data_IF_627067365806
#
_entry.id   IF_627067365806
#
_cell.length_a   1.000
_cell.length_b   1.000
_cell.length_c   1.000
_cell.angle_alpha   90.00
_cell.angle_beta   90.00
_cell.angle_gamma   90.00
#
_symmetry.space_group_name_H-M   'P 1'
#
loop_
_entity.id
_entity.type
_entity.pdbx_description
1 polymer ?
#
# COMPACT_ATOMS: atom_id res chain seq x y z
N UNK A 1 -60.05 -10.68 32.45
CA UNK A 1 -60.32 -11.09 30.97
C UNK A 1 -59.31 -11.13 29.77
N UNK A 2 -59.19 -11.81 28.89
CA UNK A 2 -60.16 -13.44 29.11
C UNK A 2 -58.88 -14.25 28.23
N UNK A 3 -58.78 -15.35 28.96
CA UNK A 3 -57.93 -16.27 28.43
C UNK A 3 -58.49 -17.45 27.73
N UNK A 4 -57.52 -17.84 26.53
CA UNK A 4 -57.13 -19.66 26.29
C UNK A 4 -57.28 -19.73 24.79
N UNK A 5 -56.86 -20.90 24.56
CA UNK A 5 -56.05 -22.27 25.27
C UNK A 5 -54.84 -23.11 24.51
N UNK A 6 -54.09 -23.36 25.06
CA UNK A 6 -53.48 -24.62 25.33
C UNK A 6 -53.04 -25.64 23.85
N UNK A 7 -52.29 -25.86 23.25
CA UNK A 7 -51.79 -28.07 23.62
C UNK A 7 -50.46 -28.19 22.72
N UNK A 8 -49.81 -28.90 23.32
CA UNK A 8 -48.70 -29.94 22.99
C UNK A 8 -49.10 -31.15 22.88
N UNK A 9 -48.61 -32.25 22.08
CA UNK A 9 -48.00 -33.15 22.31
C UNK A 9 -46.92 -33.39 21.34
N UNK A 10 -45.49 -34.24 21.24
CA UNK A 10 -45.72 -35.13 22.31
C UNK A 10 -43.90 -35.53 21.93
N UNK A 11 -43.05 -35.89 22.62
CA UNK A 11 -41.72 -36.97 22.49
C UNK A 11 -42.42 -38.69 22.39
N UNK A 12 -42.02 -39.70 22.19
CA UNK A 12 -40.57 -40.10 22.52
C UNK A 12 -40.46 -40.90 21.40
N UNK A 13 -38.94 -41.52 21.07
CA UNK A 13 -38.64 -42.55 20.63
C UNK A 13 -36.71 -42.55 19.98
N UNK A 14 -36.30 -43.36 21.66
CA UNK A 14 -35.67 -44.25 21.20
C UNK A 14 -36.00 -45.66 20.79
N UNK A 15 -35.05 -46.19 19.83
CA UNK A 15 -33.87 -47.15 20.14
C UNK A 15 -33.66 -47.93 18.85
N UNK A 16 -32.43 -48.49 17.88
CA UNK A 16 -31.46 -49.57 18.99
C UNK A 16 -30.20 -49.84 18.55
N UNK A 17 -29.29 -49.63 19.80
CA UNK A 17 -27.91 -50.46 19.19
C UNK A 17 -28.32 -52.05 18.85
N UNK A 18 -27.16 -51.82 17.62
CA UNK A 18 -26.78 -53.51 17.35
C UNK A 18 -24.84 -53.44 17.46
N UNK A 19 -24.52 -54.09 18.60
CA UNK A 19 -23.48 -54.85 19.18
C UNK A 19 -22.89 -56.21 17.97
N UNK A 20 -22.20 -55.75 17.00
CA UNK A 20 -21.17 -56.76 16.39
C UNK A 20 -20.18 -56.71 17.13
N UNK A 21 -19.83 -58.37 17.52
CA UNK A 21 -18.56 -59.02 18.41
C UNK A 21 -17.25 -58.87 17.59
N UNK A 22 -16.06 -58.48 18.49
CA UNK A 22 -14.67 -59.17 18.56
C UNK A 22 -15.27 -60.32 16.92
N UNK A 23 -13.58 -59.88 16.32
CA UNK A 23 -13.01 -61.31 15.09
C UNK A 23 -11.68 -60.72 15.86
N UNK A 24 -11.11 -61.39 17.00
CA UNK A 24 -9.34 -61.34 16.83
C UNK A 24 -8.63 -61.73 15.78
N UNK A 25 -7.89 -61.08 14.91
CA UNK A 25 -7.25 -61.69 13.84
C UNK A 25 -5.77 -60.65 13.87
N UNK A 26 -4.86 -61.02 15.13
CA UNK A 26 -3.25 -61.03 14.95
C UNK A 26 -3.20 -61.01 13.43
N UNK A 27 -2.47 -59.89 12.99
CA UNK A 27 -1.57 -59.55 11.96
C UNK A 27 -0.25 -58.47 12.25
N UNK A 28 1.01 -59.47 11.87
CA UNK A 28 2.01 -58.41 12.97
C UNK A 28 2.06 -57.11 12.29
N UNK A 29 2.90 -56.58 12.81
CA UNK A 29 3.73 -55.31 12.79
C UNK A 29 4.59 -55.05 12.08
N UNK A 30 4.89 -54.69 10.66
CA UNK A 30 5.62 -54.54 9.54
C UNK A 30 5.89 -52.91 10.10
N UNK A 31 6.91 -52.49 10.62
CA UNK A 31 7.62 -50.78 10.61
C UNK A 31 7.52 -50.57 9.38
N UNK A 32 7.09 -49.88 8.67
CA UNK A 32 7.88 -48.99 7.67
C UNK A 32 7.65 -47.56 7.81
N UNK A 33 8.78 -47.22 8.51
CA UNK A 33 9.17 -46.01 8.47
C UNK A 33 9.01 -45.50 7.08
N UNK A 34 7.86 -45.02 6.70
CA UNK A 34 7.66 -43.86 5.67
C UNK A 34 7.95 -42.37 6.39
N UNK A 35 9.20 -42.17 6.10
CA UNK A 35 9.38 -41.03 6.96
C UNK A 35 9.05 -39.87 5.76
N UNK A 36 8.16 -38.82 6.50
CA UNK A 36 7.75 -37.91 5.51
C UNK A 36 9.45 -37.22 5.73
N UNK A 37 9.57 -36.43 4.46
CA UNK A 37 10.81 -35.70 4.52
C UNK A 37 10.23 -34.31 4.96
N UNK A 38 10.89 -33.78 6.00
CA UNK A 38 10.54 -32.75 6.83
C UNK A 38 11.25 -31.40 5.71
N UNK A 39 10.30 -30.53 5.47
CA UNK A 39 10.68 -29.43 4.36
C UNK A 39 11.86 -29.19 4.60
N UNK A 40 12.62 -29.25 4.18
CA UNK A 40 14.08 -28.63 3.61
C UNK A 40 14.19 -27.11 4.20
N UNK A 41 14.80 -26.42 5.08
CA UNK A 41 15.23 -25.01 5.04
C UNK A 41 15.30 -24.83 3.40
N UNK A 42 15.36 -24.12 2.86
CA UNK A 42 15.61 -23.38 1.56
C UNK A 42 16.65 -22.29 2.28
N UNK A 43 17.84 -22.48 2.67
CA UNK A 43 18.81 -21.54 2.62
C UNK A 43 19.26 -21.09 1.36
N UNK A 44 18.41 -20.45 1.42
CA UNK A 44 19.02 -18.74 0.07
C UNK A 44 20.32 -18.75 0.28
N UNK A 45 21.29 -19.27 -0.48
CA UNK A 45 22.49 -19.04 -0.18
C UNK A 45 22.72 -17.68 -1.03
N UNK A 46 22.82 -16.36 -0.33
CA UNK A 46 22.29 -15.10 -0.94
C UNK A 46 23.85 -14.87 -1.44
N UNK A 47 23.99 -14.73 -2.81
CA UNK A 47 25.14 -14.77 -4.34
C UNK A 47 25.40 -13.12 -3.50
N UNK A 48 27.08 -12.82 -3.11
CA UNK A 48 27.50 -11.84 -2.66
C UNK A 48 27.73 -11.01 -3.52
N UNK A 49 27.47 -11.07 -4.57
CA UNK A 49 27.72 -10.25 -6.29
C UNK A 49 26.39 -10.14 -6.95
N UNK A 50 25.05 -10.22 -5.94
CA UNK A 50 23.88 -9.57 -6.50
C UNK A 50 23.53 -8.26 -5.64
N UNK A 51 23.97 -7.40 -6.40
CA UNK A 51 23.63 -5.69 -5.28
C UNK A 51 22.24 -5.79 -5.46
N UNK A 52 21.44 -6.39 -4.93
CA UNK A 52 19.68 -5.88 -5.16
C UNK A 52 19.49 -4.41 -4.91
N UNK A 53 19.30 -3.54 -6.08
CA UNK A 53 19.15 -1.98 -5.54
C UNK A 53 19.03 -1.64 -4.59
N UNK A 54 19.13 -0.79 -4.02
CA UNK A 54 19.54 -0.72 -2.25
C UNK A 54 18.02 -0.10 -2.38
N UNK A 55 17.08 -0.53 -1.56
CA UNK A 55 16.16 0.20 -1.10
C UNK A 55 16.29 2.17 -0.90
N UNK A 56 15.24 2.56 -1.33
CA UNK A 56 15.00 3.88 -1.42
C UNK A 56 15.47 4.52 -0.18
N UNK A 57 16.79 5.25 -0.02
CA UNK A 57 17.11 5.77 1.30
C UNK A 57 17.68 7.61 1.09
N UNK A 58 17.04 8.42 2.21
CA UNK A 58 17.15 9.73 1.83
C UNK A 58 18.72 9.97 2.20
N UNK A 59 19.20 10.95 0.68
CA UNK A 59 20.42 11.33 0.82
C UNK A 59 20.81 12.46 2.13
N UNK A 60 22.18 12.73 2.18
CA UNK A 60 22.29 13.82 3.24
C UNK A 60 22.26 14.76 3.14
N UNK A 61 21.71 15.76 3.54
CA UNK A 61 21.13 17.38 3.39
C UNK A 61 21.83 17.88 2.80
N UNK A 62 23.72 18.10 2.53
CA UNK A 62 24.18 18.70 1.38
C UNK A 62 24.34 18.19 0.52
N UNK A 63 23.76 16.92 -0.06
CA UNK A 63 23.46 16.34 -1.47
C UNK A 63 22.11 17.17 -1.60
N UNK A 64 20.42 17.16 -1.11
CA UNK A 64 19.67 17.52 -1.12
C UNK A 64 19.97 18.90 -1.56
N UNK A 65 20.73 19.69 -0.46
CA UNK A 65 20.89 21.27 -0.68
C UNK A 65 21.92 21.51 -2.68
N UNK A 66 22.35 20.43 -2.79
CA UNK A 66 22.73 20.78 -4.23
C UNK A 66 21.83 20.68 -5.55
N UNK A 67 21.02 19.45 -5.05
CA UNK A 67 20.69 18.34 -6.19
C UNK A 67 18.51 19.16 -6.50
N UNK A 68 18.03 19.80 -5.06
CA UNK A 68 17.45 20.08 -5.14
C UNK A 68 17.01 21.42 -5.68
N UNK A 69 15.85 22.11 -6.26
CA UNK A 69 15.58 23.65 -6.66
C UNK A 69 15.19 23.95 -5.15
N UNK A 70 15.18 25.51 -4.89
CA UNK A 70 14.64 26.07 -3.78
C UNK A 70 13.23 26.05 -3.14
N UNK A 71 12.39 25.48 -4.80
CA UNK A 71 11.12 25.36 -4.34
C UNK A 71 10.78 23.71 -3.45
N UNK A 72 11.51 22.71 -4.15
CA UNK A 72 11.70 21.35 -4.19
C UNK A 72 12.53 20.81 -2.59
N UNK A 73 13.37 21.48 -2.02
CA UNK A 73 13.62 21.46 -0.82
C UNK A 73 12.85 22.14 0.17
N UNK A 74 12.31 23.67 -0.17
CA UNK A 74 11.32 24.04 1.17
C UNK A 74 9.91 23.01 1.18
N UNK A 75 9.66 22.83 0.23
CA UNK A 75 8.52 21.64 -0.21
C UNK A 75 8.34 20.37 1.12
N UNK A 76 9.77 19.81 0.36
CA UNK A 76 10.18 18.75 0.46
C UNK A 76 10.49 18.38 2.30
N UNK A 77 11.96 19.16 2.88
CA UNK A 77 12.35 19.48 3.80
C UNK A 77 11.92 20.14 5.18
N UNK A 78 10.90 21.63 4.49
CA UNK A 78 10.64 22.39 5.77
C UNK A 78 8.90 22.36 5.84
N UNK A 79 8.87 21.78 4.80
CA UNK A 79 6.64 21.21 4.87
C UNK A 79 6.25 22.67 4.45
N UNK A 80 6.70 23.58 3.06
CA UNK A 80 6.44 24.43 2.23
C UNK A 80 5.30 23.57 1.46
N UNK A 81 4.28 24.70 1.13
CA UNK A 81 3.19 24.22 0.21
C UNK A 81 3.57 25.36 -1.17
N UNK A 82 3.74 24.69 -2.29
CA UNK A 82 3.95 25.46 -3.74
C UNK A 82 2.26 26.14 -4.04
N UNK A 83 2.52 27.04 -4.86
CA UNK A 83 1.07 27.97 -5.23
C UNK A 83 0.05 27.37 -6.13
N UNK A 84 -1.20 27.22 -5.81
CA UNK A 84 -1.95 26.75 -6.50
C UNK A 84 -2.49 26.94 -8.33
N UNK A 85 -2.38 25.46 -8.83
CA UNK A 85 -2.31 26.37 -10.71
C UNK A 85 -1.01 27.16 -10.95
N UNK A 86 -0.05 26.99 -10.19
CA UNK A 86 1.46 27.44 -10.93
C UNK A 86 2.58 25.88 -10.42
N UNK A 87 2.34 25.39 -10.62
CA UNK A 87 3.07 23.89 -10.61
C UNK A 87 3.12 23.12 -11.84
N UNK A 88 4.08 21.71 -11.75
CA UNK A 88 4.70 21.21 -12.91
C UNK A 88 3.11 20.41 -13.01
N UNK A 89 2.32 19.50 -12.16
CA UNK A 89 1.96 18.27 -12.78
C UNK A 89 0.09 18.40 -12.64
N UNK A 90 -0.29 19.61 -11.57
CA UNK A 90 -1.58 20.13 -11.33
C UNK A 90 -2.15 19.62 -13.04
N UNK A 91 -2.20 19.94 -14.29
CA UNK A 91 -3.04 19.67 -15.10
C UNK A 91 -2.06 18.70 -16.15
N UNK A 92 -0.97 17.79 -15.69
CA UNK A 92 -0.30 16.70 -16.06
C UNK A 92 -1.65 15.30 -16.62
N UNK A 93 -1.55 14.53 -17.53
CA UNK A 93 -2.50 13.85 -17.95
C UNK A 93 -2.01 12.82 -18.44
N UNK A 94 -0.48 12.85 -19.07
CA UNK A 94 -0.61 11.23 -19.66
C UNK A 94 0.23 9.92 -18.72
N UNK A 95 -0.07 8.98 -19.21
CA UNK A 95 0.35 7.69 -18.54
C UNK A 95 1.54 7.77 -18.00
N UNK A 96 1.44 7.47 -16.79
CA UNK A 96 2.72 7.50 -16.05
C UNK A 96 2.74 7.40 -14.64
N UNK A 97 3.92 6.78 -13.42
CA UNK A 97 4.10 7.19 -12.18
C UNK A 97 4.49 8.69 -11.97
N UNK A 98 4.36 8.73 -10.40
CA UNK A 98 4.89 10.06 -9.79
C UNK A 98 6.13 9.24 -8.56
N UNK A 99 7.34 9.81 -8.77
CA UNK A 99 8.17 9.12 -7.95
C UNK A 99 8.57 10.58 -6.37
N UNK A 100 9.18 10.30 -5.92
CA UNK A 100 9.23 11.11 -4.63
C UNK A 100 11.00 11.83 -5.60
N UNK A 101 10.44 12.79 -5.57
CA UNK A 101 11.99 13.39 -5.81
C UNK A 101 13.30 13.27 -4.91
N UNK A 102 13.08 13.11 -3.72
CA UNK A 102 14.41 12.87 -3.19
C UNK A 102 14.30 11.65 -2.95
N UNK A 103 14.44 10.85 -3.06
CA UNK A 103 14.45 8.84 -3.17
C UNK A 103 14.05 8.51 -4.58
N UNK A 104 13.56 8.89 -5.23
CA UNK A 104 12.92 7.99 -6.52
C UNK A 104 11.68 6.48 -6.33
N UNK A 105 11.68 6.68 -4.57
CA UNK A 105 10.28 6.10 -4.30
C UNK A 105 9.20 6.22 -5.26
N UNK A 106 8.47 5.52 -5.71
CA UNK A 106 7.36 5.45 -6.83
C UNK A 106 6.13 5.84 -5.78
N UNK A 107 5.42 6.64 -5.55
CA UNK A 107 4.40 6.95 -4.75
C UNK A 107 2.89 7.23 -5.12
N UNK A 108 2.94 7.74 -6.38
CA UNK A 108 1.65 7.84 -7.18
C UNK A 108 1.30 7.31 -8.68
N UNK A 109 0.10 6.52 -8.75
CA UNK A 109 0.13 6.10 -10.57
C UNK A 109 -0.52 7.65 -11.19
N UNK A 110 -0.89 8.30 -12.27
CA UNK A 110 -1.94 8.47 -13.35
C UNK A 110 -2.83 8.38 -13.12
N UNK A 111 -3.22 6.96 -13.46
CA UNK A 111 -4.46 6.04 -13.02
C UNK A 111 -5.42 6.60 -11.89
N UNK A 112 -4.44 6.74 -10.72
CA UNK A 112 -5.36 6.97 -9.97
C UNK A 112 -5.44 8.47 -9.20
N UNK A 113 -4.69 9.65 -10.64
CA UNK A 113 -5.10 11.12 -10.31
C UNK A 113 -6.41 11.63 -10.74
N UNK A 114 -6.71 12.51 -10.30
CA UNK A 114 -7.98 12.83 -10.68
C UNK A 114 -7.94 14.78 -10.71
N UNK A 115 -9.07 15.27 -11.72
CA UNK A 115 -9.15 16.80 -11.41
C UNK A 115 -10.19 16.93 -10.13
N UNK A 116 -8.97 17.35 -9.25
CA UNK A 116 -10.26 18.19 -8.38
C UNK A 116 -10.68 19.23 -8.05
N UNK A 117 -9.77 20.59 -8.90
CA UNK A 117 -10.08 21.56 -9.07
C UNK A 117 -9.27 22.33 -7.80
N UNK A 118 -8.26 21.70 -7.11
CA UNK A 118 -7.78 22.49 -6.18
C UNK A 118 -6.62 23.45 -6.51
N UNK A 119 -6.15 23.07 -7.73
CA UNK A 119 -4.68 23.61 -8.46
C UNK A 119 -3.35 22.60 -7.68
N UNK A 120 -3.32 21.33 -7.35
CA UNK A 120 -2.72 20.59 -6.84
C UNK A 120 -2.97 19.45 -7.34
N UNK A 121 -1.39 18.25 -7.51
CA UNK A 121 -1.88 17.29 -8.53
C UNK A 121 -2.78 16.75 -7.43
N UNK A 122 -3.94 15.93 -7.69
CA UNK A 122 -4.74 15.27 -6.63
C UNK A 122 -4.77 13.46 -6.80
N UNK A 123 -5.04 12.80 -5.90
CA UNK A 123 -4.95 11.54 -5.93
C UNK A 123 -5.52 10.92 -5.36
N UNK A 124 -6.82 9.42 -5.49
CA UNK A 124 -7.64 8.99 -4.80
C UNK A 124 -6.93 7.75 -3.91
N UNK A 125 -5.60 7.44 -4.23
CA UNK A 125 -4.69 6.57 -3.33
C UNK A 125 -3.55 6.41 -3.82
N UNK A 126 -2.35 6.08 -3.28
CA UNK A 126 -1.16 6.06 -3.43
C UNK A 126 -0.81 4.82 -4.04
N UNK A 127 0.20 4.64 -4.72
CA UNK A 127 0.86 2.98 -5.35
C UNK A 127 0.91 1.64 -4.28
N UNK A 128 1.30 1.96 -3.19
CA UNK A 128 1.82 1.01 -2.01
C UNK A 128 1.36 1.94 -0.71
N UNK A 129 0.35 1.34 0.29
CA UNK A 129 0.18 2.19 1.55
C UNK A 129 1.64 1.98 1.90
N UNK A 130 1.97 1.58 2.20
CA UNK A 130 3.67 0.65 3.08
C UNK A 130 4.74 2.13 2.03
N UNK A 131 4.10 2.70 1.29
CA UNK A 131 5.13 3.88 1.14
C UNK A 131 4.78 5.75 1.73
N UNK A 132 3.69 5.51 1.99
CA UNK A 132 3.29 6.52 2.48
C UNK A 132 3.02 6.66 4.12
N UNK A 133 3.26 7.60 5.20
CA UNK A 133 3.48 7.98 6.55
C UNK A 133 2.34 8.90 6.23
N UNK A 134 1.42 9.01 7.56
CA UNK A 134 -0.20 10.04 7.64
C UNK A 134 0.56 10.46 9.08
N UNK A 135 0.67 11.81 8.54
CA UNK A 135 1.07 12.25 10.26
C UNK A 135 -0.25 13.61 10.49
N UNK A 136 -1.10 13.63 11.93
CA UNK A 136 -1.90 14.16 12.31
C UNK A 136 -0.89 15.90 12.73
N UNK A 137 -1.72 16.79 11.23
CA UNK A 137 -1.01 17.94 11.18
C UNK A 137 -1.87 19.27 11.97
N UNK A 138 -1.52 20.08 13.34
CA UNK A 138 -2.23 20.16 13.61
C UNK A 138 -2.34 22.00 13.76
N UNK A 139 -1.19 22.63 12.55
CA UNK A 139 -0.83 23.79 12.13
C UNK A 139 -1.88 24.32 11.80
N UNK A 140 -2.07 25.71 11.67
CA UNK A 140 -3.45 26.80 11.57
C UNK A 140 -4.65 26.40 11.88
N UNK A 141 -5.20 25.86 12.99
CA UNK A 141 -5.82 25.52 13.66
C UNK A 141 -7.17 25.06 13.23
N UNK A 142 -6.58 24.35 12.10
CA UNK A 142 -6.90 22.95 11.10
C UNK A 142 -6.43 21.34 11.98
N UNK A 143 -7.52 21.08 11.94
CA UNK A 143 -7.21 19.31 11.95
C UNK A 143 -6.54 18.64 10.46
N UNK A 144 -5.43 18.38 9.76
CA UNK A 144 -5.56 17.91 8.35
C UNK A 144 -4.67 16.79 8.86
N UNK A 145 -4.03 16.01 7.95
CA UNK A 145 -3.80 14.67 8.02
C UNK A 145 -2.26 14.85 6.77
N UNK A 146 -1.05 15.54 7.30
CA UNK A 146 -0.29 15.19 6.54
C UNK A 146 0.10 13.86 6.05
N UNK A 147 0.81 14.47 4.59
CA UNK A 147 1.43 12.93 4.12
C UNK A 147 3.04 13.36 3.64
N UNK A 148 3.84 11.94 3.83
CA UNK A 148 5.00 12.40 4.13
C UNK A 148 5.51 10.72 3.43
N UNK A 149 6.69 10.61 2.53
CA UNK A 149 7.18 9.43 1.91
C UNK A 149 7.91 8.58 2.96
N UNK A 150 8.22 7.40 2.86
CA UNK A 150 8.21 6.72 3.99
C UNK A 150 10.23 6.32 3.72
N UNK A 151 10.51 6.41 2.58
CA UNK A 151 12.03 6.98 2.16
C UNK A 151 12.29 8.07 2.71
N UNK A 152 12.01 8.71 2.26
CA UNK A 152 12.66 9.82 2.22
C UNK A 152 12.15 10.58 3.90
N UNK A 153 11.32 10.38 4.08
CA UNK A 153 10.30 11.23 5.38
C UNK A 153 10.32 13.01 4.51
N UNK A 154 10.17 12.75 3.33
CA UNK A 154 9.78 14.25 2.10
C UNK A 154 8.39 14.22 2.62
N UNK A 155 8.19 16.02 2.88
CA UNK A 155 6.82 16.11 3.25
C UNK A 155 6.21 16.42 1.74
N UNK A 156 5.06 15.64 1.38
CA UNK A 156 4.44 15.92 0.15
C UNK A 156 3.27 16.91 0.05
N UNK A 157 2.45 16.80 1.17
CA UNK A 157 1.16 17.24 1.18
C UNK A 157 0.41 16.72 2.45
N UNK A 158 -1.09 16.85 1.79
CA UNK A 158 -1.93 16.42 2.61
C UNK A 158 -2.74 15.89 2.25
N UNK A 159 -3.96 14.80 2.94
CA UNK A 159 -5.00 13.72 2.29
C UNK A 159 -6.19 14.62 3.23
N UNK A 160 -7.23 14.34 2.58
CA UNK A 160 -8.81 14.77 2.86
C UNK A 160 -9.73 14.11 2.63
N UNK A 161 -11.12 13.34 3.23
CA UNK A 161 -12.06 13.27 3.25
C UNK A 161 -12.98 13.33 2.50
N UNK A 162 -12.75 14.47 0.84
CA UNK A 162 -13.63 15.02 -0.02
C UNK A 162 -13.18 14.49 -1.30
N UNK A 163 -12.50 12.82 -1.46
CA UNK A 163 -12.44 12.83 -2.33
C UNK A 163 -13.29 12.16 -3.01
N UNK A 164 -13.37 11.24 -4.38
CA UNK A 164 -14.42 10.90 -5.16
C UNK A 164 -14.45 8.91 -4.67
N UNK A 165 -15.81 8.72 -4.71
CA UNK A 165 -15.87 7.20 -4.70
C UNK A 165 -14.53 6.27 -5.23
N UNK A 166 -14.04 5.40 -5.02
CA UNK A 166 -14.89 4.59 -4.31
C UNK A 166 -13.79 4.99 -2.88
N UNK A 167 -12.57 5.44 -3.00
CA UNK A 167 -12.04 5.58 -1.67
C UNK A 167 -12.67 6.94 -0.64
N UNK A 168 -13.82 8.02 -1.22
CA UNK A 168 -13.53 8.99 -0.58
C UNK A 168 -12.49 9.62 -0.37
N UNK A 169 -10.82 9.98 -0.64
CA UNK A 169 -9.85 10.24 -0.27
C UNK A 169 -9.61 11.17 -1.31
N UNK A 170 -9.17 12.63 -1.02
CA UNK A 170 -8.10 13.04 -1.87
C UNK A 170 -6.86 13.31 -1.36
N UNK A 171 -5.71 12.56 -1.66
CA UNK A 171 -4.19 13.01 -1.52
C UNK A 171 -3.93 14.15 -2.15
N UNK A 172 -3.58 15.10 -1.82
CA UNK A 172 -3.48 16.77 -2.36
C UNK A 172 -1.88 17.08 -2.37
N UNK A 173 -1.19 16.83 -3.21
CA UNK A 173 0.11 16.44 -3.39
C UNK A 173 0.85 17.87 -3.66
N UNK A 174 2.44 18.45 -3.49
CA UNK A 174 2.83 19.22 -4.37
C UNK A 174 3.21 18.88 -4.94
N UNK A 175 3.77 19.46 -6.40
CA UNK A 175 4.39 18.79 -7.61
C UNK A 175 5.49 19.21 -7.51
N UNK A 176 6.38 20.28 -6.83
CA UNK A 176 7.76 20.20 -5.98
C UNK A 176 8.08 18.91 -5.38
N UNK A 177 7.40 17.80 -5.09
CA UNK A 177 7.80 17.10 -4.12
C UNK A 177 7.88 15.41 -5.16
N UNK A 178 7.57 15.85 -6.21
CA UNK A 178 7.07 14.71 -7.17
C UNK A 178 7.79 14.96 -8.11
N UNK A 179 8.54 13.80 -9.04
CA UNK A 179 9.26 13.70 -10.37
C UNK A 179 8.43 12.75 -11.49
N UNK A 180 7.71 13.08 -12.54
CA UNK A 180 7.10 12.32 -13.12
C UNK A 180 7.46 11.26 -14.21
N UNK A 181 7.00 10.06 -14.26
CA UNK A 181 8.28 8.93 -15.22
C UNK A 181 7.18 9.01 -16.43
N UNK A 182 7.00 9.73 -17.60
CA UNK A 182 6.24 8.70 -18.76
C UNK A 182 6.01 7.30 -18.67
N UNK A 183 5.22 6.67 -18.84
CA UNK A 183 4.92 5.25 -19.27
C UNK A 183 5.69 4.96 -20.25
N UNK A 184 6.34 5.54 -21.48
CA UNK A 184 7.46 5.48 -22.19
C UNK A 184 8.44 5.00 -21.76
N UNK A 185 9.32 5.94 -20.52
CA UNK A 185 10.03 5.65 -20.11
C UNK A 185 10.57 5.36 -18.84
N UNK A 186 9.71 3.91 -18.48
CA UNK A 186 9.24 3.67 -17.13
C UNK A 186 10.67 2.09 -17.19
N UNK A 187 10.71 1.59 -17.97
CA UNK A 187 11.62 0.63 -18.13
C UNK A 187 12.97 1.15 -18.65
N UNK A 188 13.50 2.17 -18.69
CA UNK A 188 14.34 2.81 -18.96
C UNK A 188 15.21 3.76 -17.68
N UNK A 189 13.97 3.86 -16.56
CA UNK A 189 14.16 4.65 -15.73
C UNK A 189 14.22 3.64 -14.56
N UNK A 190 13.94 2.21 -14.75
CA UNK A 190 14.20 1.26 -13.57
C UNK A 190 12.92 0.86 -12.72
N UNK A 191 11.53 1.47 -13.49
CA UNK A 191 10.29 1.05 -13.09
C UNK A 191 9.74 0.38 -13.81
N UNK A 192 9.94 -0.59 -14.68
CA UNK A 192 9.46 -1.57 -15.77
C UNK A 192 8.34 -2.31 -14.96
N UNK A 193 8.38 -2.30 -13.77
CA UNK A 193 7.39 -2.92 -13.36
C UNK A 193 6.21 -2.55 -12.95
N UNK A 194 5.67 -1.31 -13.02
CA UNK A 194 4.95 -0.10 -13.11
C UNK A 194 4.17 -0.22 -14.49
N UNK A 195 4.66 -0.60 -15.66
CA UNK A 195 4.25 -0.66 -17.25
C UNK A 195 2.86 -1.68 -17.40
N UNK A 196 2.80 -2.74 -16.59
CA UNK A 196 1.52 -3.26 -15.94
C UNK A 196 0.04 -2.52 -15.69
N UNK A 197 0.09 -1.12 -14.93
CA UNK A 197 -0.65 -0.77 -14.61
C UNK A 197 -0.99 -0.01 -15.92
N UNK A 198 -0.67 0.26 -17.08
CA UNK A 198 -1.07 1.33 -18.25
C UNK A 198 -1.39 0.13 -19.10
N UNK A 199 -1.54 -1.13 -19.32
CA UNK A 199 -1.41 -1.80 -20.20
C UNK A 199 -2.92 -2.29 -20.54
#
# INVERSE_FOLDING_TARGET
>A
MEKKPTTRPGRPGSVPSRSWALFCSAAAIILFATGVPAAGEVVVTRDPNVTQPASPVKPPEEELRRRLTPLQYEVTQNGGTERPFDNAYWDEKRDGIYVDVVTGEPLFSSRDKFDSGTGWPSFTRPLAPERIVERVDRRLFMRRTEVRSRAGDSHLGHVFDDGPAPTGLRYCINSASLRFIPKEELVQAGYGEFLALFE
#
